data_IF_976886549618
#
_entry.id   IF_976886549618
#
_cell.length_a   1.000
_cell.length_b   1.000
_cell.length_c   1.000
_cell.angle_alpha   90.00
_cell.angle_beta   90.00
_cell.angle_gamma   90.00
#
_symmetry.space_group_name_H-M   'P 1'
#
loop_
_entity.id
_entity.type
_entity.pdbx_description
1 polymer ?
#
# COMPACT_ATOMS: atom_id res chain seq x y z
N UNK A 1 -40.64 38.25 -29.43
CA UNK A 1 -39.49 37.35 -30.16
C UNK A 1 -37.97 37.92 -29.95
N UNK A 2 -37.04 37.10 -29.25
CA UNK A 2 -35.57 37.22 -28.99
C UNK A 2 -35.27 36.60 -27.67
N UNK A 3 -34.36 35.69 -27.79
CA UNK A 3 -33.93 33.86 -27.49
C UNK A 3 -33.48 33.92 -26.37
N UNK A 4 -32.98 33.27 -24.93
CA UNK A 4 -33.02 32.85 -23.67
C UNK A 4 -31.55 32.05 -24.35
N UNK A 5 -30.61 31.97 -25.30
CA UNK A 5 -29.54 31.01 -25.95
C UNK A 5 -28.58 31.14 -25.13
N UNK A 6 -27.99 32.54 -24.67
CA UNK A 6 -27.27 32.82 -23.45
C UNK A 6 -27.32 32.21 -22.22
N UNK A 7 -27.92 31.74 -22.14
CA UNK A 7 -28.49 31.20 -20.49
C UNK A 7 -28.04 29.63 -20.72
N UNK A 8 -28.96 28.70 -21.68
CA UNK A 8 -28.33 27.48 -22.12
C UNK A 8 -27.10 27.32 -22.55
N UNK A 9 -26.59 28.24 -23.68
CA UNK A 9 -24.93 27.98 -23.61
C UNK A 9 -24.15 28.05 -22.13
N UNK A 10 -24.50 28.81 -21.15
CA UNK A 10 -23.64 28.74 -19.99
C UNK A 10 -23.45 27.19 -19.36
N UNK A 11 -25.51 26.93 -18.98
CA UNK A 11 -25.06 25.50 -18.41
C UNK A 11 -24.98 24.61 -19.16
N UNK A 12 -24.74 24.50 -20.74
CA UNK A 12 -23.84 23.25 -21.56
C UNK A 12 -22.58 23.06 -20.99
N UNK A 13 -21.64 24.11 -20.54
CA UNK A 13 -20.50 24.63 -20.58
C UNK A 13 -19.98 24.32 -19.26
N UNK A 14 -20.61 24.38 -18.37
CA UNK A 14 -20.61 24.09 -17.02
C UNK A 14 -21.07 22.52 -16.66
N UNK A 15 -21.74 22.21 -17.23
CA UNK A 15 -22.46 20.95 -17.17
C UNK A 15 -20.84 19.87 -18.24
N UNK A 16 -20.57 20.37 -19.19
CA UNK A 16 -19.41 19.75 -20.04
C UNK A 16 -18.12 19.86 -19.05
N UNK A 17 -17.50 21.21 -18.14
CA UNK A 17 -16.70 21.20 -17.41
C UNK A 17 -16.56 20.28 -16.17
N UNK A 18 -18.03 19.93 -15.70
CA UNK A 18 -18.21 18.98 -14.59
C UNK A 18 -18.28 17.66 -14.93
N UNK A 19 -18.50 17.41 -15.87
CA UNK A 19 -18.12 16.08 -16.73
C UNK A 19 -16.43 15.42 -16.95
N UNK A 20 -16.25 16.49 -16.78
CA UNK A 20 -14.46 16.46 -17.39
C UNK A 20 -13.67 16.60 -16.07
N UNK A 21 -13.96 17.02 -15.14
CA UNK A 21 -13.64 16.91 -13.48
C UNK A 21 -13.63 15.63 -12.99
N UNK A 22 -14.59 14.64 -13.29
CA UNK A 22 -15.08 13.70 -12.64
C UNK A 22 -14.36 12.22 -13.57
N UNK A 23 -13.78 12.57 -14.53
CA UNK A 23 -12.75 11.75 -15.30
C UNK A 23 -11.48 11.82 -15.25
N UNK A 24 -11.10 12.25 -14.10
CA UNK A 24 -9.28 12.46 -13.83
C UNK A 24 -9.23 11.73 -12.58
N UNK A 25 -10.38 10.73 -11.81
CA UNK A 25 -9.99 10.29 -10.57
C UNK A 25 -9.33 9.15 -11.35
N UNK A 26 -8.35 9.44 -10.40
CA UNK A 26 -7.20 8.15 -10.43
C UNK A 26 -7.90 6.61 -10.32
N UNK A 27 -7.99 5.62 -11.04
CA UNK A 27 -8.32 4.53 -10.72
C UNK A 27 -7.63 3.56 -9.19
N UNK A 28 -7.81 3.75 -8.29
CA UNK A 28 -6.98 2.73 -7.42
C UNK A 28 -7.14 1.58 -7.12
N UNK A 29 -6.51 0.69 -8.44
CA UNK A 29 -5.79 -0.65 -7.97
C UNK A 29 -5.59 -0.92 -6.83
N UNK A 30 -6.62 -1.71 -6.26
CA UNK A 30 -7.01 -2.24 -4.53
C UNK A 30 -5.76 -3.17 -4.58
N UNK A 31 -4.36 -3.08 -5.48
CA UNK A 31 -2.86 -3.07 -4.77
C UNK A 31 -1.96 -3.02 -3.09
N UNK A 32 -2.08 -3.41 -2.33
CA UNK A 32 -1.18 -2.76 -1.35
C UNK A 32 -0.12 -2.18 -1.78
N UNK A 33 -0.36 -0.53 -1.46
CA UNK A 33 0.84 0.31 -1.63
C UNK A 33 2.20 -0.22 -1.92
N UNK A 34 2.41 -0.89 -0.70
CA UNK A 34 3.64 -1.38 -0.08
C UNK A 34 4.24 -2.79 -1.16
N UNK A 35 3.41 -3.57 -1.64
CA UNK A 35 4.16 -4.88 -2.16
C UNK A 35 4.38 -4.19 -3.99
N UNK A 36 3.44 -3.52 -4.31
CA UNK A 36 4.33 -2.79 -5.51
C UNK A 36 5.44 -1.50 -5.27
N UNK A 37 5.37 -1.08 -4.80
CA UNK A 37 6.86 -0.17 -4.20
C UNK A 37 7.57 -0.83 -3.80
N UNK A 38 8.00 -2.26 -3.44
CA UNK A 38 8.71 -3.31 -2.91
C UNK A 38 9.53 -3.82 -4.24
N UNK A 39 8.40 -4.12 -5.41
CA UNK A 39 8.78 -4.58 -6.62
C UNK A 39 9.68 -3.27 -7.32
N UNK A 40 8.84 -1.38 -7.38
CA UNK A 40 9.25 -0.39 -8.17
C UNK A 40 10.95 -0.67 -7.69
N UNK A 41 11.49 -0.59 -6.10
CA UNK A 41 12.66 -0.64 -5.97
C UNK A 41 12.90 -1.68 -5.89
N UNK A 42 13.01 -2.94 -6.71
CA UNK A 42 13.99 -3.89 -7.20
C UNK A 42 13.78 -5.16 -6.21
N UNK A 43 13.10 -5.05 -4.74
CA UNK A 43 13.48 -5.91 -4.22
C UNK A 43 12.44 -7.13 -4.59
N UNK A 44 13.20 -8.37 -4.16
CA UNK A 44 12.14 -9.84 -4.91
C UNK A 44 10.88 -9.94 -4.00
N UNK A 45 10.14 -8.87 -4.07
CA UNK A 45 8.52 -9.10 -3.30
C UNK A 45 7.58 -9.73 -4.00
N UNK A 46 7.33 -11.10 -3.89
CA UNK A 46 6.64 -11.84 -5.11
C UNK A 46 4.88 -11.65 -4.56
N UNK A 47 4.61 -11.78 -3.38
CA UNK A 47 3.26 -11.58 -2.90
C UNK A 47 3.47 -11.12 -1.41
N UNK A 48 2.11 -11.09 -0.63
CA UNK A 48 1.91 -10.29 0.72
C UNK A 48 3.11 -11.01 1.96
N UNK A 49 3.22 -12.51 1.12
CA UNK A 49 3.73 -13.47 2.62
C UNK A 49 5.55 -12.59 2.62
N UNK A 50 6.04 -11.76 1.35
CA UNK A 50 7.13 -11.09 1.71
C UNK A 50 7.45 -10.06 2.80
N UNK A 51 5.70 -9.57 3.62
CA UNK A 51 6.29 -8.82 4.88
C UNK A 51 5.56 -9.41 6.16
N UNK A 52 4.04 -10.60 5.31
CA UNK A 52 3.25 -11.04 6.04
C UNK A 52 3.87 -12.37 6.53
N UNK A 53 2.66 -13.20 7.45
CA UNK A 53 3.50 -14.65 7.61
C UNK A 53 2.37 -15.58 6.94
N UNK A 54 1.39 -14.76 6.09
CA UNK A 54 0.52 -15.37 4.69
C UNK A 54 0.14 -14.56 3.62
N UNK A 55 0.07 -15.47 2.27
CA UNK A 55 0.43 -14.80 1.54
C UNK A 55 -1.19 -14.27 1.04
N UNK A 56 -2.26 -14.04 2.05
CA UNK A 56 -3.29 -13.35 1.77
C UNK A 56 -3.01 -12.04 2.42
N UNK A 57 -1.61 -11.55 3.47
CA UNK A 57 -1.75 -10.77 4.28
C UNK A 57 -1.92 -10.62 5.57
N UNK A 58 -2.44 -9.79 6.45
CA UNK A 58 -3.18 -9.77 7.44
C UNK A 58 -2.11 -9.04 8.47
N UNK A 59 -3.05 -8.98 10.24
CA UNK A 59 -2.04 -8.33 11.24
C UNK A 59 -0.71 -8.83 11.16
N UNK A 60 -0.60 -10.22 10.52
CA UNK A 60 0.69 -11.01 11.16
C UNK A 60 2.06 -10.72 10.60
N UNK A 61 2.92 -10.13 10.82
CA UNK A 61 4.08 -9.97 10.30
C UNK A 61 5.22 -10.74 10.65
N UNK A 62 5.90 -11.16 9.47
CA UNK A 62 7.13 -11.66 9.87
C UNK A 62 8.14 -10.90 9.90
N UNK A 63 9.72 -11.67 10.42
CA UNK A 63 10.74 -10.90 10.92
C UNK A 63 11.03 -9.25 9.90
N UNK A 64 11.15 -9.60 8.84
CA UNK A 64 11.09 -8.51 7.81
C UNK A 64 10.16 -7.14 7.94
N UNK A 65 8.50 -7.57 8.42
CA UNK A 65 7.46 -7.14 8.41
C UNK A 65 7.93 -6.47 9.80
N UNK A 66 8.34 -7.26 11.13
CA UNK A 66 8.41 -6.64 12.28
C UNK A 66 9.67 -5.31 12.52
N UNK A 67 10.60 -5.45 11.42
CA UNK A 67 11.55 -4.72 11.94
C UNK A 67 11.27 -3.12 10.67
N UNK A 68 10.26 -3.25 9.68
CA UNK A 68 9.74 -2.38 9.00
C UNK A 68 9.09 -1.19 9.92
N UNK A 69 8.47 -2.05 11.02
CA UNK A 69 7.38 -1.65 11.65
C UNK A 69 8.32 -0.72 12.67
N UNK A 70 9.46 -1.76 13.54
CA UNK A 70 10.11 -0.98 14.31
C UNK A 70 11.35 0.27 13.61
N UNK A 71 11.43 0.35 12.19
CA UNK A 71 11.97 1.30 11.78
C UNK A 71 11.36 2.68 11.87
N UNK A 72 9.66 2.63 11.73
CA UNK A 72 8.93 3.60 11.92
C UNK A 72 9.03 4.42 13.11
N UNK A 73 9.04 3.08 14.23
CA UNK A 73 9.11 3.93 15.37
C UNK A 73 10.45 4.47 15.85
N UNK A 74 11.90 3.75 15.36
CA UNK A 74 13.18 4.55 15.44
C UNK A 74 12.96 5.91 14.38
N UNK A 75 13.10 5.71 13.41
CA UNK A 75 12.86 6.83 12.80
C UNK A 75 11.68 8.28 12.63
N UNK A 76 10.87 7.88 13.89
CA UNK A 76 9.42 8.51 13.97
C UNK A 76 8.57 9.19 13.55
N UNK A 77 8.43 8.16 11.98
CA UNK A 77 8.28 8.27 10.79
C UNK A 77 6.43 7.86 10.89
N UNK A 78 5.21 8.70 10.35
CA UNK A 78 3.90 9.19 10.52
C UNK A 78 3.01 7.15 9.28
N UNK A 79 4.05 6.53 8.60
CA UNK A 79 4.15 5.35 7.59
C UNK A 79 5.40 4.23 7.60
N UNK A 80 4.94 3.56 7.65
CA UNK A 80 5.93 2.62 6.58
C UNK A 80 6.84 2.87 5.99
N UNK A 81 8.15 2.78 5.62
CA UNK A 81 8.64 3.25 4.42
C UNK A 81 9.76 1.51 3.75
N UNK A 82 8.93 1.17 2.66
CA UNK A 82 9.72 0.00 2.10
C UNK A 82 10.39 0.24 1.88
N UNK A 83 11.17 1.74 1.54
CA UNK A 83 12.85 1.98 1.07
C UNK A 83 13.73 1.57 2.16
N UNK A 84 13.27 1.75 3.20
CA UNK A 84 14.12 0.93 4.19
C UNK A 84 14.52 -0.24 4.06
N UNK A 85 13.82 -1.25 3.35
CA UNK A 85 14.48 -2.49 3.24
C UNK A 85 15.85 -2.69 3.08
N UNK A 86 16.45 -1.69 2.60
CA UNK A 86 17.87 -2.09 1.76
C UNK A 86 18.91 -1.90 2.68
N UNK A 87 18.30 -1.76 4.08
CA UNK A 87 19.49 -1.75 5.12
C UNK A 87 19.22 -2.84 5.88
N UNK A 88 17.90 -3.47 5.39
CA UNK A 88 17.48 -5.02 6.64
C UNK A 88 18.42 -5.90 6.10
N UNK A 89 19.08 -6.57 7.25
CA UNK A 89 20.03 -7.49 7.01
C UNK A 89 18.85 -8.64 7.64
N UNK A 90 18.86 -9.42 7.05
CA UNK A 90 18.13 -10.99 7.68
C UNK A 90 19.55 -11.40 8.44
N UNK A 91 19.55 -12.05 9.42
CA UNK A 91 20.47 -12.45 10.09
C UNK A 91 19.83 -14.12 10.28
N UNK A 92 20.94 -15.04 10.32
CA UNK A 92 20.29 -16.73 10.62
C UNK A 92 19.54 -16.65 11.44
N UNK A 93 19.21 -16.00 12.37
CA UNK A 93 17.93 -15.97 13.46
C UNK A 93 16.38 -15.28 13.15
N UNK A 94 16.37 -14.79 11.92
CA UNK A 94 15.58 -14.39 11.10
C UNK A 94 15.09 -15.32 9.82
N UNK A 95 15.77 -16.37 9.38
CA UNK A 95 15.22 -16.96 8.36
C UNK A 95 14.66 -18.41 8.39
N UNK A 96 14.61 -18.35 10.53
CA UNK A 96 14.49 -19.40 10.99
C UNK A 96 13.45 -19.38 12.02
N UNK A 97 11.63 -19.15 11.09
CA UNK A 97 10.65 -19.50 11.78
C UNK A 97 10.06 -20.41 10.68
N UNK A 98 9.09 -21.56 10.75
CA UNK A 98 8.53 -21.67 12.30
C UNK A 98 9.41 -22.91 13.01
N UNK A 99 8.65 -22.93 14.16
CA UNK A 99 8.46 -23.78 15.01
C UNK A 99 6.96 -23.39 16.09
N UNK A 100 6.09 -24.30 15.60
CA UNK A 100 4.92 -24.59 16.42
C UNK A 100 5.16 -24.41 17.95
N UNK A 101 4.73 -23.36 18.54
CA UNK A 101 4.28 -23.96 20.24
C UNK A 101 3.09 -24.12 20.66
N UNK A 102 2.38 -25.27 20.12
CA UNK A 102 1.34 -25.41 20.74
C UNK A 102 1.81 -26.26 21.79
N UNK A 103 1.15 -25.76 22.98
CA UNK A 103 1.61 -26.92 24.10
C UNK A 103 0.39 -26.41 25.12
N UNK A 104 -0.21 -27.07 25.06
CA UNK A 104 -1.33 -27.45 25.59
C UNK A 104 -0.40 -28.26 27.35
N UNK A 105 -1.29 -28.33 28.13
CA UNK A 105 -1.03 -28.62 29.76
C UNK A 105 -1.04 -27.59 30.62
N UNK A 106 -2.09 -27.17 31.48
CA UNK A 106 -2.75 -28.10 32.39
C UNK A 106 -4.00 -27.41 32.86
#
# INVERSE_FOLDING_TARGET
>A
MKKPRKILSGLVIAGFALLYFTSMMPETKSYPPFLNKAKQLGFPAKDCSYCHTSPQGGDQNNARGNWLIAQKKERNAYAVDVSWLKDYKATETTKAAPKKSGKKKT
#
